data_IF_478609117997
#
_entry.id   IF_478609117997
#
_cell.length_a   1.000
_cell.length_b   1.000
_cell.length_c   1.000
_cell.angle_alpha   90.00
_cell.angle_beta   90.00
_cell.angle_gamma   90.00
#
_symmetry.space_group_name_H-M   'P 1'
#
loop_
_entity.id
_entity.type
_entity.pdbx_description
1 polymer ?
#
# COMPACT_ATOMS: atom_id res chain seq x y z
N UNK A 1 15.08 17.26 -24.59
CA UNK A 1 14.29 16.43 -24.54
C UNK A 1 14.73 15.51 -24.00
N UNK A 2 13.74 15.19 -22.71
CA UNK A 2 14.48 13.56 -22.00
C UNK A 2 13.18 12.46 -22.23
N UNK A 3 14.30 11.79 -22.28
CA UNK A 3 13.69 10.72 -23.27
C UNK A 3 12.51 9.84 -22.90
N UNK A 4 11.65 9.05 -23.57
CA UNK A 4 10.69 8.54 -22.84
C UNK A 4 11.04 7.22 -22.05
N UNK A 5 11.01 6.87 -20.44
CA UNK A 5 11.11 6.26 -20.25
C UNK A 5 12.67 5.63 -18.80
N UNK A 6 12.76 7.36 -18.35
CA UNK A 6 13.80 7.60 -16.93
C UNK A 6 12.53 8.19 -16.38
N UNK A 7 12.37 8.10 -15.56
CA UNK A 7 11.19 8.93 -14.08
C UNK A 7 12.68 9.33 -13.80
N UNK A 8 12.17 10.66 -13.05
CA UNK A 8 13.20 11.73 -12.13
C UNK A 8 12.77 10.81 -10.67
N UNK A 9 13.77 11.59 -10.00
CA UNK A 9 14.00 11.00 -8.70
C UNK A 9 12.54 11.38 -7.74
N UNK A 10 11.97 12.29 -8.11
CA UNK A 10 10.46 12.86 -7.48
C UNK A 10 9.68 12.21 -8.08
N UNK A 11 9.61 11.94 -9.37
CA UNK A 11 8.57 10.82 -10.27
C UNK A 11 8.45 9.70 -9.28
N UNK A 12 9.74 9.01 -9.25
CA UNK A 12 10.13 7.41 -8.31
C UNK A 12 9.70 7.28 -7.27
N UNK A 13 9.90 8.47 -6.60
CA UNK A 13 9.23 8.98 -4.74
C UNK A 13 7.72 8.89 -4.74
N UNK A 14 7.21 9.70 -5.69
CA UNK A 14 5.75 9.89 -5.55
C UNK A 14 5.01 8.27 -6.32
N UNK A 15 5.63 7.73 -7.31
CA UNK A 15 4.81 6.24 -7.58
C UNK A 15 5.29 5.54 -6.13
N UNK A 16 6.65 5.56 -5.54
CA UNK A 16 6.62 4.51 -4.90
C UNK A 16 5.38 5.21 -3.39
N UNK A 17 5.37 6.21 -2.73
CA UNK A 17 4.16 6.95 -1.99
C UNK A 17 3.03 6.40 -2.38
N UNK A 18 2.68 6.80 -3.64
CA UNK A 18 1.06 6.20 -4.36
C UNK A 18 0.72 4.47 -4.59
N UNK A 19 1.96 4.00 -4.67
CA UNK A 19 2.20 2.46 -4.45
C UNK A 19 1.82 1.92 -3.27
N UNK A 20 2.29 2.88 -2.19
CA UNK A 20 2.38 1.81 -0.40
C UNK A 20 0.65 2.80 -0.16
N UNK A 21 0.66 3.69 -0.13
CA UNK A 21 -0.99 4.12 0.17
C UNK A 21 -2.30 3.58 -0.53
N UNK A 22 -1.44 2.87 -1.98
CA UNK A 22 -2.71 2.09 -2.47
C UNK A 22 -2.57 0.84 -2.02
N UNK A 23 -1.39 0.10 -1.49
CA UNK A 23 -1.93 -1.51 -1.10
C UNK A 23 -2.40 -1.14 0.40
N UNK A 24 -1.72 -0.01 1.18
CA UNK A 24 -2.71 0.04 2.31
C UNK A 24 -4.08 0.17 2.21
N UNK A 25 -4.73 0.68 2.02
CA UNK A 25 -5.89 1.18 1.03
C UNK A 25 -6.73 -0.29 0.53
N UNK A 26 -6.11 -1.03 -0.05
CA UNK A 26 -6.63 -2.46 -0.90
C UNK A 26 -6.41 -3.45 -0.13
N UNK A 27 -5.42 -3.31 0.99
CA UNK A 27 -5.16 -4.47 1.70
C UNK A 27 -6.34 -4.64 3.01
N UNK A 28 -6.88 -3.22 3.61
CA UNK A 28 -8.09 -3.10 4.28
C UNK A 28 -9.37 -3.43 3.81
N UNK A 29 -9.58 -2.96 2.53
CA UNK A 29 -10.95 -3.38 1.74
C UNK A 29 -10.59 -4.70 1.70
N UNK A 30 -9.71 -5.39 0.92
CA UNK A 30 -10.04 -7.09 1.21
C UNK A 30 -10.85 -7.30 2.73
N UNK A 31 -9.27 -7.25 3.55
CA UNK A 31 -9.68 -7.79 4.82
C UNK A 31 -10.78 -7.67 5.37
N UNK A 32 -11.87 -6.65 5.14
CA UNK A 32 -12.92 -6.58 5.76
C UNK A 32 -14.09 -6.41 4.72
N UNK A 33 -13.75 -7.33 3.69
CA UNK A 33 -14.66 -7.53 2.42
C UNK A 33 -15.65 -8.91 3.13
N UNK A 34 -16.83 -8.16 3.65
CA UNK A 34 -18.19 -9.25 3.95
C UNK A 34 -18.59 -10.18 3.05
N UNK A 35 -18.23 -9.35 1.45
CA UNK A 35 -18.22 -10.66 0.24
C UNK A 35 -17.18 -11.83 -0.10
N UNK A 36 -16.27 -11.54 0.35
CA UNK A 36 -14.94 -12.15 0.15
C UNK A 36 -15.30 -13.62 1.52
N UNK A 37 -15.17 -13.05 2.71
CA UNK A 37 -15.55 -14.12 3.52
C UNK A 37 -16.66 -14.98 3.52
N UNK A 38 -17.85 -14.02 2.93
CA UNK A 38 -19.13 -14.79 2.41
C UNK A 38 -18.78 -15.86 1.21
N UNK A 39 -18.48 -15.85 0.56
CA UNK A 39 -17.40 -16.60 -0.87
C UNK A 39 -16.26 -17.39 -0.27
N UNK A 40 -15.47 -17.42 1.01
CA UNK A 40 -14.44 -18.24 1.23
C UNK A 40 -13.77 -18.01 0.81
N UNK A 41 -13.25 -16.74 0.06
CA UNK A 41 -11.76 -16.04 -0.67
C UNK A 41 -11.00 -15.20 0.53
N UNK A 42 -11.44 -15.06 1.92
CA UNK A 42 -10.80 -15.27 2.80
C UNK A 42 -11.67 -15.73 4.10
N UNK A 43 -10.52 -16.28 4.54
CA UNK A 43 -10.83 -16.55 6.22
C UNK A 43 -10.05 -15.63 7.16
N UNK A 44 -10.59 -16.06 8.05
CA UNK A 44 -9.93 -14.81 9.85
C UNK A 44 -8.42 -15.19 9.87
N UNK A 45 -7.76 -16.03 9.58
CA UNK A 45 -6.17 -16.16 9.37
C UNK A 45 -5.02 -15.17 8.52
N UNK A 46 -6.21 -15.23 6.89
CA UNK A 46 -5.54 -14.39 6.19
C UNK A 46 -6.17 -13.22 6.23
N UNK A 47 -7.63 -12.96 6.94
CA UNK A 47 -7.64 -11.68 7.24
C UNK A 47 -6.70 -11.19 8.00
N UNK A 48 -6.19 -11.57 9.06
CA UNK A 48 -4.93 -11.10 10.18
C UNK A 48 -3.75 -10.72 9.43
N UNK A 49 -3.42 -11.69 8.31
CA UNK A 49 -2.55 -11.46 7.41
C UNK A 49 -2.52 -9.97 7.05
N UNK A 50 -3.59 -10.11 6.15
CA UNK A 50 -3.67 -8.98 5.33
C UNK A 50 -3.51 -6.95 6.23
N UNK A 51 -4.41 -7.68 7.62
CA UNK A 51 -4.26 -6.43 8.23
C UNK A 51 -3.08 -6.14 8.37
N UNK A 52 -1.89 -7.12 9.17
CA UNK A 52 -0.56 -6.89 9.63
C UNK A 52 0.29 -6.05 8.42
N UNK A 53 -0.13 -6.43 7.06
CA UNK A 53 0.51 -6.44 6.14
C UNK A 53 -0.18 -4.65 6.12
N UNK A 54 -0.94 -4.13 5.82
CA UNK A 54 -1.72 -2.84 6.23
C UNK A 54 -1.04 -2.33 6.80
N UNK A 55 -0.70 -2.65 8.34
CA UNK A 55 -0.07 -1.84 8.95
C UNK A 55 1.56 -1.51 8.62
N UNK A 56 1.90 -2.62 7.75
CA UNK A 56 3.52 -2.51 7.34
C UNK A 56 3.48 -1.10 6.83
N UNK A 57 2.49 -1.38 5.93
CA UNK A 57 2.65 -0.47 4.63
C UNK A 57 2.20 1.32 5.21
N UNK A 58 1.72 1.38 6.19
CA UNK A 58 0.74 2.59 6.96
C UNK A 58 2.41 2.97 7.99
N UNK A 59 3.26 2.40 8.54
CA UNK A 59 4.67 2.42 9.03
C UNK A 59 5.50 2.92 7.72
N UNK A 60 5.44 1.93 6.70
CA UNK A 60 6.45 2.80 5.93
C UNK A 60 6.25 3.84 5.51
N UNK A 61 4.95 4.56 4.68
CA UNK A 61 4.36 5.69 4.75
C UNK A 61 4.76 6.75 5.81
N UNK A 62 4.78 6.66 7.31
CA UNK A 62 5.37 7.11 8.58
C UNK A 62 6.72 7.13 7.74
N UNK A 63 7.69 6.39 7.95
CA UNK A 63 9.37 6.69 7.65
C UNK A 63 9.44 7.53 6.69
N UNK A 64 8.63 7.12 5.81
CA UNK A 64 8.96 8.09 4.48
C UNK A 64 9.10 9.63 4.62
N UNK A 65 7.63 10.23 5.50
CA UNK A 65 7.39 11.14 6.23
C UNK A 65 8.51 12.05 7.17
N UNK A 66 8.76 11.14 8.15
CA UNK A 66 9.82 11.42 8.75
C UNK A 66 11.42 11.79 8.24
N UNK A 67 11.70 11.21 7.35
CA UNK A 67 12.97 11.15 6.35
C UNK A 67 12.88 12.36 5.29
N UNK A 68 11.75 12.81 5.27
CA UNK A 68 10.85 14.27 4.45
C UNK A 68 10.97 13.57 3.11
N UNK A 69 11.18 12.19 2.56
CA UNK A 69 10.60 11.43 1.54
C UNK A 69 9.42 12.09 0.51
N UNK A 70 8.34 11.38 1.78
CA UNK A 70 6.95 11.73 1.20
C UNK A 70 6.35 13.23 2.19
N UNK A 71 5.10 14.04 1.08
CA UNK A 71 4.51 15.04 1.15
C UNK A 71 3.50 14.55 1.72
#
# INVERSE_FOLDING_TARGET
MISPGKWSDEQRIEVLRSSIGNAMINLKIIANSQLANQLGLLNDDEKQILLKAAEIALNMMKRGKEKGLFK
#
